data_IF_779563692585
#
_entry.id   IF_779563692585
#
_cell.length_a   1.000
_cell.length_b   1.000
_cell.length_c   1.000
_cell.angle_alpha   90.00
_cell.angle_beta   90.00
_cell.angle_gamma   90.00
#
_symmetry.space_group_name_H-M   'P 1'
#
loop_
_entity.id
_entity.type
_entity.pdbx_description
1 polymer ?
#
# COMPACT_ATOMS: atom_id res chain seq x y z
N UNK A 1 -22.91 -0.01 10.65
CA UNK A 1 -21.12 -0.21 10.50
C UNK A 1 -20.89 -1.21 9.37
N UNK A 2 -21.61 -2.27 9.67
CA UNK A 2 -21.60 -3.22 7.91
C UNK A 2 -22.04 -2.43 6.80
N UNK A 3 -23.17 -2.49 7.07
CA UNK A 3 -23.89 -1.50 5.29
C UNK A 3 -22.84 -0.27 5.48
N UNK A 4 -22.52 0.82 6.13
CA UNK A 4 -21.09 1.75 5.78
C UNK A 4 -19.95 1.04 5.06
N UNK A 5 -19.62 0.43 5.16
CA UNK A 5 -18.24 -0.60 5.14
C UNK A 5 -18.90 -0.82 3.26
N UNK A 6 -19.82 -1.76 2.94
CA UNK A 6 -20.06 -1.58 1.97
C UNK A 6 -20.46 -1.10 0.65
N UNK A 7 -21.52 0.06 1.52
CA UNK A 7 -21.48 1.58 0.61
C UNK A 7 -19.86 2.26 0.36
N UNK A 8 -18.99 1.95 1.03
CA UNK A 8 -17.11 2.39 0.68
C UNK A 8 -17.12 2.06 -0.52
N UNK A 9 -16.84 0.50 -0.11
CA UNK A 9 -16.52 -0.55 -1.43
C UNK A 9 -17.23 0.15 -2.54
N UNK A 10 -18.37 0.20 -2.46
CA UNK A 10 -19.59 0.39 -3.75
C UNK A 10 -19.08 1.73 -4.34
N UNK A 11 -18.48 3.10 -4.13
CA UNK A 11 -18.40 4.11 -4.20
C UNK A 11 -16.97 4.38 -4.70
N UNK A 12 -16.27 3.56 -3.99
CA UNK A 12 -14.51 3.02 -4.92
C UNK A 12 -14.63 2.11 -6.22
N UNK A 13 -16.02 1.13 -5.89
CA UNK A 13 -16.27 0.82 -7.32
C UNK A 13 -17.38 1.60 -8.45
N UNK A 14 -18.05 2.87 -8.14
CA UNK A 14 -18.10 3.50 -9.42
C UNK A 14 -17.27 4.76 -9.46
N UNK A 15 -16.61 5.36 -8.59
CA UNK A 15 -15.41 6.06 -8.56
C UNK A 15 -15.79 7.35 -8.65
N UNK A 16 -16.66 7.68 -7.58
CA UNK A 16 -16.64 8.92 -7.11
C UNK A 16 -16.33 9.79 -6.05
N UNK A 17 -15.37 10.65 -6.35
CA UNK A 17 -14.74 11.05 -5.38
C UNK A 17 -15.07 12.28 -4.25
N UNK A 18 -16.19 12.81 -4.66
CA UNK A 18 -16.59 13.84 -3.85
C UNK A 18 -17.72 12.72 -2.64
N UNK A 19 -18.59 12.03 -3.55
CA UNK A 19 -19.18 11.00 -2.62
C UNK A 19 -18.81 10.16 -1.74
N UNK A 20 -17.56 9.39 -2.11
CA UNK A 20 -16.83 8.46 -1.63
C UNK A 20 -15.99 9.73 -0.62
N UNK A 21 -15.39 10.53 -0.33
CA UNK A 21 -14.63 11.32 0.58
C UNK A 21 -15.71 11.52 1.96
N UNK A 22 -17.19 12.17 1.39
CA UNK A 22 -17.91 12.77 2.25
C UNK A 22 -18.58 11.40 3.22
N UNK A 23 -18.11 10.51 2.26
CA UNK A 23 -18.94 9.29 2.92
C UNK A 23 -18.06 8.52 4.08
N UNK A 24 -16.24 8.21 3.37
CA UNK A 24 -15.83 8.45 4.10
C UNK A 24 -15.40 9.13 5.74
N UNK A 25 -15.22 10.32 5.74
CA UNK A 25 -15.32 11.13 7.33
C UNK A 25 -16.67 10.69 7.82
N UNK A 26 -17.80 10.56 7.15
CA UNK A 26 -19.38 10.14 8.22
C UNK A 26 -18.70 8.78 9.05
N UNK A 27 -18.10 8.11 7.94
CA UNK A 27 -18.04 6.54 8.82
C UNK A 27 -16.35 6.86 9.40
N UNK A 28 -15.40 7.83 9.43
CA UNK A 28 -14.79 8.30 10.57
C UNK A 28 -15.14 8.46 11.88
N UNK A 29 -16.09 9.63 11.75
CA UNK A 29 -16.86 10.14 13.20
C UNK A 29 -17.41 9.03 13.48
N UNK A 30 -17.97 8.09 12.87
CA UNK A 30 -18.98 6.98 14.09
C UNK A 30 -18.05 5.25 13.96
N UNK A 31 -16.78 5.80 14.15
CA UNK A 31 -15.67 4.60 14.16
C UNK A 31 -14.86 5.16 15.33
N UNK A 32 -14.97 4.02 16.33
CA UNK A 32 -14.24 4.40 17.66
C UNK A 32 -13.15 3.46 17.41
N UNK A 33 -12.97 2.10 16.82
CA UNK A 33 -11.98 1.47 16.47
C UNK A 33 -10.50 1.62 15.71
N UNK A 34 -9.51 1.80 16.32
CA UNK A 34 -8.49 1.92 15.32
C UNK A 34 -8.57 1.16 14.13
N UNK A 35 -8.51 0.06 14.64
CA UNK A 35 -8.11 -1.08 13.43
C UNK A 35 -9.50 -0.82 12.11
N UNK A 36 -10.54 -0.46 12.27
CA UNK A 36 -11.36 0.01 11.04
C UNK A 36 -11.41 1.38 10.49
N UNK A 37 -11.11 2.05 11.71
CA UNK A 37 -9.86 3.82 10.70
C UNK A 37 -8.90 3.19 10.33
N UNK A 38 -8.20 2.27 10.27
CA UNK A 38 -6.80 1.87 9.53
C UNK A 38 -7.65 1.38 7.95
N UNK A 39 -8.72 0.28 8.00
CA UNK A 39 -8.85 0.13 6.61
C UNK A 39 -9.80 1.06 5.96
N UNK A 40 -10.31 2.32 6.86
CA UNK A 40 -10.72 3.39 5.90
C UNK A 40 -9.61 4.20 5.44
N UNK A 41 -8.30 4.37 5.89
CA UNK A 41 -7.50 5.43 5.60
C UNK A 41 -7.02 4.46 4.13
N UNK A 42 -6.83 3.21 4.15
CA UNK A 42 -6.54 2.38 3.24
C UNK A 42 -7.64 2.77 2.15
N UNK A 43 -8.45 2.50 2.51
CA UNK A 43 -9.66 2.92 0.87
C UNK A 43 -9.68 4.64 0.67
N UNK A 44 -9.24 5.09 1.42
CA UNK A 44 -8.94 6.22 0.90
C UNK A 44 -7.50 6.29 0.15
N UNK A 45 -6.52 5.50 0.33
CA UNK A 45 -5.43 5.66 -0.31
C UNK A 45 -5.41 5.24 -1.35
N UNK A 46 -6.14 3.76 -1.69
CA UNK A 46 -6.44 3.80 -3.22
C UNK A 46 -7.39 4.07 -3.86
N UNK A 47 -8.47 5.53 -3.58
CA UNK A 47 -9.10 6.15 -4.69
C UNK A 47 -7.90 7.75 -4.70
N UNK A 48 -7.14 7.78 -3.71
CA UNK A 48 -6.00 8.69 -4.16
C UNK A 48 -5.07 8.30 -5.25
N UNK A 49 -4.85 6.94 -5.33
CA UNK A 49 -4.14 6.08 -6.56
C UNK A 49 -4.85 6.27 -7.81
N UNK A 50 -5.99 5.99 -7.29
CA UNK A 50 -7.02 6.10 -8.60
C UNK A 50 -7.12 7.49 -9.44
N UNK A 51 -7.20 8.32 -8.24
CA UNK A 51 -7.47 9.45 -9.26
C UNK A 51 -5.75 10.70 -9.41
N UNK A 52 -4.62 9.66 -8.76
CA UNK A 52 -3.19 9.97 -9.18
C UNK A 52 -3.16 11.57 -8.44
N UNK A 53 -3.80 11.74 -7.36
CA UNK A 53 -3.73 12.78 -6.14
C UNK A 53 -2.66 12.79 -4.97
N UNK A 54 -1.33 13.08 -5.43
CA UNK A 54 -0.21 12.80 -4.58
C UNK A 54 -0.42 13.65 -3.64
N UNK A 55 -1.23 14.65 -3.34
CA UNK A 55 -1.19 15.37 -2.25
C UNK A 55 -2.17 14.73 -0.80
N UNK A 56 -3.18 14.14 -1.88
CA UNK A 56 -4.61 13.33 -0.95
C UNK A 56 -3.51 12.22 -0.75
N UNK A 57 -2.88 11.41 -1.46
CA UNK A 57 -2.03 9.99 -1.13
C UNK A 57 -0.79 10.25 0.24
N UNK A 58 -0.05 11.54 0.39
CA UNK A 58 1.06 11.60 0.91
C UNK A 58 0.41 12.10 2.43
N UNK A 59 -0.72 13.01 2.33
CA UNK A 59 -1.89 13.38 3.76
C UNK A 59 -2.44 12.16 4.49
N UNK A 60 -2.40 10.78 3.70
CA UNK A 60 -3.53 9.89 3.97
C UNK A 60 -2.41 8.67 4.62
N UNK A 61 -1.04 8.63 4.00
CA UNK A 61 -0.03 8.03 4.34
C UNK A 61 0.49 8.62 5.69
N UNK A 62 0.54 9.74 5.83
CA UNK A 62 0.68 10.41 7.45
C UNK A 62 -0.39 10.17 8.61
N UNK A 63 -1.86 10.24 7.75
CA UNK A 63 -2.60 10.02 9.09
C UNK A 63 -2.00 8.80 8.80
N UNK A 64 -2.62 7.24 8.21
CA UNK A 64 -2.17 5.98 8.56
C UNK A 64 -0.36 5.66 9.47
N UNK A 65 0.49 6.28 9.44
CA UNK A 65 1.46 6.20 10.59
C UNK A 65 1.31 7.19 11.47
N UNK A 66 0.21 7.93 12.29
CA UNK A 66 0.38 8.51 13.31
C UNK A 66 -1.63 7.60 13.59
N UNK A 67 -2.08 6.33 13.29
CA UNK A 67 -3.12 5.87 13.52
C UNK A 67 -2.15 4.38 14.08
N UNK A 68 -1.01 4.56 13.16
CA UNK A 68 0.36 3.32 13.58
C UNK A 68 0.49 3.15 15.11
N UNK A 69 0.95 4.12 15.24
CA UNK A 69 1.34 4.90 16.75
C UNK A 69 0.36 4.83 17.46
N UNK A 70 -0.64 4.95 17.17
CA UNK A 70 -1.81 4.74 18.22
C UNK A 70 -2.27 2.77 18.90
N UNK A 71 -1.71 2.24 18.15
CA UNK A 71 -1.70 0.64 18.50
C UNK A 71 -2.30 -0.15 16.98
N UNK A 72 -1.25 -0.25 15.73
CA UNK A 72 -1.38 -0.52 14.47
C UNK A 72 -1.43 -2.55 14.63
N UNK A 73 -1.89 -2.85 14.02
CA UNK A 73 -1.93 -4.74 13.66
C UNK A 73 -0.78 -4.45 12.73
N UNK A 74 0.61 -5.99 12.86
CA UNK A 74 1.33 -6.09 12.38
C UNK A 74 1.24 -6.18 10.92
N UNK A 75 0.27 -6.83 10.76
CA UNK A 75 0.09 -7.22 9.04
C UNK A 75 -0.45 -6.03 8.59
N UNK A 76 -1.02 -4.97 9.39
CA UNK A 76 -1.89 -3.41 8.62
C UNK A 76 -0.34 -2.95 8.62
N UNK A 77 0.75 -2.62 9.05
CA UNK A 77 1.99 -2.05 8.96
C UNK A 77 2.66 -2.42 7.84
N UNK A 78 2.84 -3.82 7.27
CA UNK A 78 3.55 -4.49 6.37
C UNK A 78 2.46 -4.32 4.90
N UNK A 79 0.88 -4.03 5.39
CA UNK A 79 0.41 -3.38 3.85
C UNK A 79 0.44 -2.06 3.67
N UNK A 80 0.65 -0.92 5.22
CA UNK A 80 1.01 0.46 4.35
C UNK A 80 2.26 0.19 4.27
N UNK A 81 3.63 -0.17 4.52
CA UNK A 81 4.99 -0.19 3.32
C UNK A 81 4.39 0.03 2.40
N UNK A 82 3.71 -1.36 1.91
CA UNK A 82 3.67 -1.47 0.30
C UNK A 82 3.00 -0.31 -0.59
N UNK A 83 2.49 0.68 0.59
CA UNK A 83 0.86 1.67 -0.22
C UNK A 83 2.67 2.81 0.04
N UNK A 84 3.30 2.81 0.73
CA UNK A 84 4.60 4.12 1.24
C UNK A 84 5.63 3.50 -0.33
N UNK A 85 5.96 2.88 -0.47
CA UNK A 85 6.59 2.19 -1.41
C UNK A 85 6.32 2.23 -2.82
N UNK A 86 5.06 2.16 -3.04
CA UNK A 86 4.07 2.49 -4.69
C UNK A 86 4.36 4.11 -4.76
N UNK A 87 4.03 5.05 -3.57
CA UNK A 87 4.11 6.21 -3.48
C UNK A 87 5.53 6.81 -3.89
N UNK A 88 6.73 6.24 -3.12
CA UNK A 88 7.95 6.59 -3.13
C UNK A 88 8.34 5.97 -4.85
N UNK A 89 8.15 5.05 -5.35
CA UNK A 89 8.14 5.07 -6.71
C UNK A 89 7.29 5.92 -7.60
N UNK A 90 6.30 6.44 -7.47
CA UNK A 90 5.48 7.49 -8.40
C UNK A 90 6.04 8.86 -7.68
N UNK A 91 7.15 9.21 -6.93
CA UNK A 91 6.84 10.83 -6.62
C UNK A 91 8.78 10.25 -6.84
N UNK A 92 9.10 9.16 -7.93
CA UNK A 92 10.74 8.88 -8.05
C UNK A 92 11.69 8.91 -7.01
N UNK A 93 11.62 8.66 -6.30
CA UNK A 93 12.18 7.86 -5.07
C UNK A 93 12.62 6.51 -5.22
N UNK A 94 13.12 6.39 -5.58
CA UNK A 94 13.81 5.15 -5.91
C UNK A 94 14.24 4.10 -4.87
N UNK A 95 15.05 4.48 -4.12
CA UNK A 95 15.79 4.10 -3.55
C UNK A 95 15.04 3.92 -2.06
N UNK A 96 14.03 4.80 -1.57
CA UNK A 96 13.38 4.44 -0.66
C UNK A 96 12.44 2.98 -1.60
N UNK A 97 11.84 3.15 -1.88
CA UNK A 97 10.85 2.35 -2.71
C UNK A 97 11.46 1.23 -2.84
N UNK A 98 12.61 0.79 -3.29
CA UNK A 98 13.24 -0.54 -3.01
C UNK A 98 13.64 -1.23 -2.17
N UNK A 99 13.90 -0.30 -1.02
CA UNK A 99 14.17 -0.95 0.43
C UNK A 99 12.80 -1.50 1.06
N UNK A 100 11.61 -0.58 0.78
CA UNK A 100 10.68 -1.02 1.10
C UNK A 100 9.74 -2.16 0.69
N UNK A 101 9.80 -2.72 -0.58
CA UNK A 101 9.71 -3.57 -1.22
C UNK A 101 10.52 -4.38 -1.37
N UNK A 102 11.27 -4.80 -1.41
CA UNK A 102 12.55 -5.56 -0.72
C UNK A 102 11.90 -6.42 0.75
N UNK A 103 12.09 -4.78 1.87
CA UNK A 103 11.60 -5.70 3.26
C UNK A 103 10.08 -6.25 3.35
N UNK A 104 9.08 -5.92 1.97
CA UNK A 104 7.61 -6.14 1.93
C UNK A 104 7.76 -7.48 1.20
N UNK A 105 8.38 -7.84 0.76
CA UNK A 105 8.21 -9.43 -0.24
C UNK A 105 8.21 -10.31 0.35
N UNK A 106 8.56 -11.17 1.97
CA UNK A 106 8.28 -11.84 2.53
C UNK A 106 7.46 -11.79 3.64
N UNK A 107 6.76 -10.80 3.29
CA UNK A 107 5.27 -10.60 4.26
C UNK A 107 4.38 -10.31 3.52
N UNK A 108 4.14 -10.00 2.29
CA UNK A 108 3.00 -9.48 1.01
C UNK A 108 2.24 -9.98 1.41
N UNK A 109 0.85 -9.72 2.21
CA UNK A 109 -0.70 -9.97 1.83
C UNK A 109 -1.50 -8.82 1.30
N UNK A 110 -1.30 -7.97 0.65
CA UNK A 110 -1.96 -7.23 -0.26
C UNK A 110 -2.71 -7.20 -1.54
N UNK A 111 -3.02 -8.32 -1.54
CA UNK A 111 -3.63 -9.12 -2.75
C UNK A 111 -4.65 -7.81 -3.89
N UNK A 112 -5.19 -6.96 -3.10
CA UNK A 112 -6.42 -5.69 -3.28
C UNK A 112 -5.41 -4.94 -3.91
N UNK A 113 -4.23 -4.48 -4.22
CA UNK A 113 -3.63 -3.55 -4.72
C UNK A 113 -3.44 -3.78 -6.36
N UNK A 114 -2.56 -5.29 -6.41
CA UNK A 114 -1.91 -5.60 -7.53
C UNK A 114 -1.66 -7.17 -6.83
N UNK A 115 -1.46 -8.02 -8.39
CA UNK A 115 -1.30 -9.81 -8.03
C UNK A 115 -0.43 -9.60 -8.29
N UNK A 116 0.77 -10.80 -7.03
CA UNK A 116 1.87 -10.96 -6.73
C UNK A 116 2.78 -10.68 -7.81
N UNK A 117 2.77 -11.01 -9.08
CA UNK A 117 3.29 -11.34 -9.98
C UNK A 117 3.69 -9.58 -10.37
N UNK A 118 3.20 -8.96 -10.59
CA UNK A 118 3.31 -7.42 -10.91
C UNK A 118 3.97 -6.83 -9.85
N UNK A 119 3.71 -7.05 -8.24
CA UNK A 119 4.38 -6.53 -6.96
C UNK A 119 6.36 -6.57 -7.19
N UNK A 120 6.27 -8.48 -7.54
CA UNK A 120 7.48 -8.65 -8.06
C UNK A 120 8.52 -8.36 -8.61
N UNK A 121 7.65 -7.97 -10.09
CA UNK A 121 7.65 -7.25 -11.41
C UNK A 121 8.43 -6.10 -10.90
N UNK A 122 7.56 -4.86 -10.48
CA UNK A 122 8.21 -3.65 -9.59
C UNK A 122 9.45 -3.24 -8.42
N UNK A 123 9.13 -4.62 -7.70
CA UNK A 123 10.05 -4.53 -6.78
C UNK A 123 11.88 -4.90 -7.55
N UNK A 124 11.85 -5.77 -8.70
CA UNK A 124 12.87 -6.16 -9.73
C UNK A 124 13.30 -4.80 -9.82
N UNK A 125 12.05 -4.46 -10.90
CA UNK A 125 12.60 -3.03 -11.73
C UNK A 125 13.10 -1.96 -11.11
N UNK A 126 12.55 -1.77 -9.78
CA UNK A 126 12.92 -0.24 -8.74
C UNK A 126 14.73 -0.84 -8.01
N UNK A 127 14.62 -2.23 -8.13
CA UNK A 127 15.88 -2.91 -7.37
C UNK A 127 17.46 -2.72 -8.64
N UNK A 128 16.77 -2.91 -9.71
CA UNK A 128 17.63 -2.58 -10.70
C UNK A 128 18.22 -1.38 -11.08
N UNK A 129 17.05 -0.31 -10.49
CA UNK A 129 17.20 0.94 -11.06
C UNK A 129 18.52 1.41 -9.90
N UNK A 130 18.33 0.90 -8.68
CA UNK A 130 18.47 1.64 -7.51
C UNK A 130 20.02 0.97 -7.29
N UNK A 131 20.00 -0.59 -7.13
CA UNK A 131 21.70 -0.90 -6.64
C UNK A 131 22.52 -1.12 -7.60
N UNK A 132 23.81 -1.09 -7.05
CA UNK A 132 25.29 -0.82 -8.10
C UNK A 132 24.95 -3.05 -8.22
N UNK A 133 25.67 -2.91 -9.05
CA UNK A 133 26.14 -4.75 -9.57
C UNK A 133 26.12 -5.55 -8.60
N UNK A 134 27.17 -5.27 -7.41
CA UNK A 134 27.45 -6.49 -6.34
C UNK A 134 26.42 -6.56 -5.86
N UNK A 135 25.47 -5.53 -5.10
CA UNK A 135 24.59 -5.98 -4.31
C UNK A 135 23.18 -6.03 -5.38
N UNK A 136 22.98 -5.84 -6.23
CA UNK A 136 22.10 -6.59 -7.54
C UNK A 136 22.17 -8.07 -7.71
N UNK A 137 23.14 -8.53 -7.43
CA UNK A 137 22.87 -9.93 -7.64
C UNK A 137 23.20 -10.52 -6.45
N UNK A 138 22.92 -9.99 -5.77
CA UNK A 138 22.57 -10.70 -3.85
C UNK A 138 21.15 -10.30 -3.98
N UNK A 139 20.53 -9.28 -4.20
CA UNK A 139 19.13 -9.34 -3.57
C UNK A 139 18.32 -9.93 -5.02
N UNK A 140 18.79 -9.90 -6.23
CA UNK A 140 18.07 -10.48 -7.10
C UNK A 140 18.21 -12.01 -6.79
N UNK A 141 19.36 -12.64 -6.75
CA UNK A 141 19.13 -14.14 -6.26
C UNK A 141 18.60 -14.69 -5.60
N UNK A 142 18.04 -13.64 -4.48
CA UNK A 142 17.00 -13.99 -3.85
C UNK A 142 15.66 -14.05 -3.71
N UNK A 143 14.93 -13.24 -5.01
CA UNK A 143 13.71 -12.81 -4.99
C UNK A 143 13.63 -13.86 -6.41
N UNK A 144 14.67 -14.22 -6.74
CA UNK A 144 14.54 -15.19 -7.87
C UNK A 144 14.40 -16.40 -7.50
N UNK A 145 15.25 -16.52 -6.13
CA UNK A 145 14.85 -17.83 -5.06
C UNK A 145 13.58 -18.41 -4.74
N UNK A 146 13.07 -16.94 -4.53
CA UNK A 146 11.64 -17.29 -3.96
C UNK A 146 10.33 -17.61 -5.09
N UNK A 147 10.75 -16.76 -6.59
CA UNK A 147 10.16 -17.21 -7.30
C UNK A 147 9.64 -18.56 -8.07
N UNK A 148 11.07 -19.12 -7.78
CA UNK A 148 10.81 -20.37 -8.13
C UNK A 148 10.03 -21.41 -6.75
N UNK A 149 10.27 -20.91 -5.83
CA UNK A 149 9.39 -21.58 -4.79
C UNK A 149 8.31 -21.74 -4.87
N UNK A 150 7.47 -20.52 -5.69
CA UNK A 150 6.27 -19.97 -5.56
C UNK A 150 4.83 -21.10 -6.69
N UNK A 151 6.18 -21.56 -7.97
CA UNK A 151 5.68 -21.96 -9.15
C UNK A 151 6.10 -23.43 -9.09
N UNK A 152 6.21 -23.97 -7.89
CA UNK A 152 6.42 -25.50 -7.46
C UNK A 152 5.11 -25.77 -6.54
#
# INVERSE_FOLDING_TARGET
MIADAELNLYFIQIGDKEEAMEQLKVTESKTVAVGQKMDLVFHTLQLGFFYMDFDLISKSIDKAKSLFEEGGDWERKNRLKVYEGLYCMSTRNFKKAASLFLDSISTFTTYELFPYDTFIFYTVLTSIITLDRVSLKQKIFRVFELLVRVSI
#
